data_IF_257489203889
#
_entry.id   IF_257489203889
#
_cell.length_a   1.000
_cell.length_b   1.000
_cell.length_c   1.000
_cell.angle_alpha   90.00
_cell.angle_beta   90.00
_cell.angle_gamma   90.00
#
_symmetry.space_group_name_H-M   'P 1'
#
loop_
_entity.id
_entity.type
_entity.pdbx_description
1 polymer ?
#
# COMPACT_ATOMS: atom_id res chain seq x y z
N UNK A 1 -12.95 1.68 23.87
CA UNK A 1 -12.48 1.28 22.39
C UNK A 1 -12.38 2.61 21.85
N UNK A 2 -10.93 2.12 20.89
CA UNK A 2 -10.76 3.11 19.55
C UNK A 2 -11.69 3.23 18.36
N UNK A 3 -11.26 4.02 17.21
CA UNK A 3 -12.00 3.98 16.79
C UNK A 3 -11.35 2.93 15.53
N UNK A 4 -10.25 2.53 15.68
CA UNK A 4 -9.17 1.29 14.91
C UNK A 4 -9.78 -0.48 15.30
N UNK A 5 -10.00 -0.26 16.65
CA UNK A 5 -10.41 -0.99 17.29
C UNK A 5 -11.97 -1.55 16.98
N UNK A 6 -12.95 -0.50 17.10
CA UNK A 6 -14.44 -0.59 16.64
C UNK A 6 -14.22 -1.17 15.43
N UNK A 7 -13.21 -1.00 14.46
CA UNK A 7 -13.24 -1.08 12.91
C UNK A 7 -13.14 -2.20 12.77
N UNK A 8 -12.09 -2.86 13.25
CA UNK A 8 -11.53 -4.24 12.97
C UNK A 8 -12.52 -5.43 13.79
N UNK A 9 -13.65 -4.98 14.90
CA UNK A 9 -14.33 -5.58 15.67
C UNK A 9 -15.38 -6.04 14.17
N UNK A 10 -15.96 -4.65 13.67
CA UNK A 10 -16.67 -5.04 12.55
C UNK A 10 -16.34 -5.79 11.37
N UNK A 11 -15.12 -5.53 10.94
CA UNK A 11 -14.48 -6.57 10.13
C UNK A 11 -14.30 -7.86 10.37
N UNK A 12 -14.27 -8.42 11.93
CA UNK A 12 -14.25 -9.87 12.10
C UNK A 12 -15.96 -10.25 12.68
N UNK A 13 -16.70 -9.77 12.58
CA UNK A 13 -17.56 -10.54 12.68
C UNK A 13 -18.44 -10.32 11.29
N UNK A 14 -17.58 -9.71 10.25
CA UNK A 14 -18.44 -9.66 8.60
C UNK A 14 -17.38 -11.47 8.36
N UNK A 15 -16.42 -11.40 9.06
CA UNK A 15 -15.45 -12.45 8.64
C UNK A 15 -16.00 -13.97 8.90
N UNK A 16 -16.30 -13.56 10.66
CA UNK A 16 -17.01 -14.82 11.01
C UNK A 16 -18.28 -15.45 10.67
N UNK A 17 -19.06 -14.69 9.88
CA UNK A 17 -20.13 -14.87 8.92
C UNK A 17 -19.74 -15.44 7.72
N UNK A 18 -18.57 -14.57 6.88
CA UNK A 18 -18.65 -15.39 5.22
C UNK A 18 -17.62 -16.26 5.24
N UNK A 19 -16.55 -16.05 6.54
CA UNK A 19 -14.93 -16.43 6.19
C UNK A 19 -14.95 -17.54 7.77
N UNK A 20 -15.13 -18.26 8.10
CA UNK A 20 -15.33 -18.67 9.54
C UNK A 20 -13.80 -19.63 10.04
N UNK A 21 -13.19 -19.85 9.12
CA UNK A 21 -12.00 -20.85 8.82
C UNK A 21 -10.76 -19.32 9.16
N UNK A 22 -10.87 -18.58 8.44
CA UNK A 22 -9.87 -17.38 8.10
C UNK A 22 -10.23 -16.29 9.74
N UNK A 23 -11.78 -16.48 10.27
CA UNK A 23 -11.84 -15.63 11.44
C UNK A 23 -10.90 -16.67 12.30
N UNK A 24 -11.12 -18.09 12.66
CA UNK A 24 -10.44 -18.55 13.45
C UNK A 24 -9.12 -18.94 13.25
N UNK A 25 -8.69 -18.22 12.23
CA UNK A 25 -7.33 -18.31 12.18
C UNK A 25 -5.86 -16.92 12.51
N UNK A 26 -7.25 -16.54 12.88
CA UNK A 26 -6.62 -15.09 13.82
C UNK A 26 -5.73 -15.07 15.17
N UNK A 27 -4.43 -15.35 15.12
CA UNK A 27 -4.23 -15.23 16.89
C UNK A 27 -4.94 -14.08 17.63
N UNK A 28 -4.12 -15.03 19.37
CA UNK A 28 -4.64 -13.83 20.44
C UNK A 28 -3.37 -12.68 20.22
N UNK A 29 -4.13 -10.98 20.70
CA UNK A 29 -3.21 -10.14 20.49
C UNK A 29 -2.22 -10.33 21.22
N UNK A 30 -1.29 -9.74 21.17
CA UNK A 30 -0.20 -9.28 21.68
C UNK A 30 0.27 -8.20 22.85
N UNK A 31 1.09 -8.68 24.35
CA UNK A 31 1.48 -7.58 25.13
C UNK A 31 1.93 -6.64 24.65
N UNK A 32 1.86 -5.34 25.36
CA UNK A 32 2.85 -4.03 24.97
C UNK A 32 4.55 -4.50 24.68
N UNK A 33 4.77 -5.36 25.92
CA UNK A 33 6.21 -5.87 26.21
C UNK A 33 6.53 -6.84 25.17
N UNK A 34 6.19 -7.77 24.40
CA UNK A 34 5.87 -8.65 23.25
C UNK A 34 6.20 -7.60 21.96
N UNK A 35 5.47 -6.78 21.79
CA UNK A 35 5.61 -5.12 20.55
C UNK A 35 6.97 -4.50 21.26
N UNK A 36 7.29 -4.43 22.09
CA UNK A 36 8.46 -3.33 22.29
C UNK A 36 9.69 -4.91 22.44
N UNK A 37 9.85 -5.78 22.77
CA UNK A 37 10.92 -6.40 22.03
C UNK A 37 10.86 -6.75 20.91
N UNK A 38 9.81 -6.36 19.85
CA UNK A 38 9.88 -6.11 18.51
C UNK A 38 10.50 -5.15 17.72
N UNK A 39 10.43 -3.93 18.33
CA UNK A 39 11.06 -2.79 18.36
C UNK A 39 12.36 -2.89 17.97
N UNK A 40 13.00 -3.23 18.89
CA UNK A 40 14.47 -3.43 19.76
C UNK A 40 14.70 -4.17 18.55
N UNK A 41 14.33 -5.18 17.84
CA UNK A 41 14.85 -6.16 16.49
C UNK A 41 15.11 -5.32 15.52
N UNK A 42 13.88 -4.75 14.90
CA UNK A 42 13.63 -3.27 13.61
C UNK A 42 14.67 -1.90 14.21
N UNK A 43 14.62 -1.89 15.04
CA UNK A 43 15.53 -0.61 15.62
C UNK A 43 14.87 0.92 15.46
N UNK A 44 13.59 1.10 15.19
CA UNK A 44 12.83 1.77 14.83
C UNK A 44 11.63 1.81 16.29
N UNK A 45 11.15 2.82 16.67
CA UNK A 45 9.89 2.74 17.27
C UNK A 45 8.59 2.39 16.37
N UNK A 46 7.47 2.20 16.58
CA UNK A 46 6.49 1.36 15.79
C UNK A 46 5.19 2.33 16.35
N UNK A 47 4.44 2.81 15.38
CA UNK A 47 3.52 3.72 15.57
C UNK A 47 2.37 3.23 16.53
N UNK A 48 1.88 4.28 17.37
CA UNK A 48 0.41 3.95 18.12
C UNK A 48 -0.50 2.95 17.49
N UNK A 49 -0.82 3.34 16.14
CA UNK A 49 -1.85 2.29 15.85
C UNK A 49 -1.95 0.88 15.63
N UNK A 50 -0.17 0.84 15.25
CA UNK A 50 0.64 -0.33 14.83
C UNK A 50 0.37 -1.88 16.29
N UNK A 51 0.83 -0.55 17.49
CA UNK A 51 0.51 -1.32 18.85
C UNK A 51 -0.69 -1.85 18.86
N UNK A 52 -1.82 -0.72 18.94
CA UNK A 52 -3.19 -1.08 18.92
C UNK A 52 -3.72 -2.13 18.47
N UNK A 53 -3.04 -2.47 16.81
CA UNK A 53 -3.20 -3.57 15.71
C UNK A 53 -3.00 -4.65 16.35
N UNK A 54 -1.87 -4.65 17.14
CA UNK A 54 -0.95 -6.26 17.05
C UNK A 54 -1.73 -6.79 18.69
N UNK A 55 -1.94 -5.62 19.64
CA UNK A 55 -2.92 -6.03 20.76
C UNK A 55 -3.75 -6.85 20.58
N UNK A 56 -4.37 -6.32 19.49
CA UNK A 56 -5.83 -6.71 19.07
C UNK A 56 -6.01 -8.01 18.82
N UNK A 57 -5.02 -8.37 17.75
CA UNK A 57 -4.45 -10.10 16.56
C UNK A 57 -3.44 -9.65 16.85
N UNK A 58 -3.00 -11.04 16.86
CA UNK A 58 -0.92 -11.22 16.06
C UNK A 58 -1.26 -11.78 14.63
N UNK A 59 -1.65 -11.27 14.06
CA UNK A 59 -2.06 -11.58 12.55
C UNK A 59 -2.92 -12.68 12.36
N UNK A 60 -2.89 -13.58 10.99
CA UNK A 60 -3.60 -15.00 11.07
C UNK A 60 -2.65 -15.88 10.09
N UNK A 61 -2.52 -17.22 10.80
CA UNK A 61 -2.15 -18.58 10.71
C UNK A 61 -2.12 -18.83 9.09
N UNK A 62 -3.87 -18.85 9.00
CA UNK A 62 -3.99 -19.70 7.54
C UNK A 62 -3.56 -18.25 6.62
N UNK A 63 -2.54 -19.17 5.99
CA UNK A 63 -2.16 -18.64 4.45
C UNK A 63 -3.15 -19.07 3.64
N UNK A 64 -3.91 -17.81 3.48
CA UNK A 64 -5.11 -17.94 2.38
C UNK A 64 -4.96 -17.80 0.56
N UNK A 65 -4.41 -18.63 0.15
CA UNK A 65 -4.99 -17.89 -1.24
C UNK A 65 -6.18 -17.08 -1.75
N UNK A 66 -6.82 -16.94 -1.11
CA UNK A 66 -8.29 -15.73 -0.42
C UNK A 66 -7.92 -15.05 0.74
N UNK A 67 -7.60 -14.16 0.63
CA UNK A 67 -7.46 -12.80 1.00
C UNK A 67 -7.07 -12.30 2.46
N UNK A 68 -6.92 -10.76 2.24
CA UNK A 68 -7.28 -9.68 2.75
C UNK A 68 -7.05 -8.07 1.61
N UNK A 69 -7.94 -7.28 1.39
CA UNK A 69 -7.57 -6.30 0.04
C UNK A 69 -7.65 -7.04 -0.96
N UNK A 70 -8.66 -7.14 -2.01
CA UNK A 70 -8.71 -8.55 -2.70
C UNK A 70 -7.31 -8.82 -2.77
N UNK A 71 -7.26 -9.73 -1.90
CA UNK A 71 -5.97 -10.73 -1.69
C UNK A 71 -5.01 -10.79 -0.97
N UNK A 72 -4.77 -9.37 -0.12
CA UNK A 72 -3.30 -9.57 0.94
C UNK A 72 -3.77 -9.98 2.35
N UNK A 73 -2.70 -10.80 3.14
CA UNK A 73 -2.83 -11.25 4.31
C UNK A 73 -2.11 -10.56 5.67
N UNK A 74 -2.91 -10.21 6.57
CA UNK A 74 -2.24 -9.70 8.36
C UNK A 74 -1.13 -10.49 8.43
N UNK A 75 -0.26 -10.36 8.72
CA UNK A 75 1.21 -10.35 9.21
C UNK A 75 1.06 -11.16 10.50
N UNK A 76 1.42 -12.34 11.04
CA UNK A 76 2.06 -12.27 12.39
C UNK A 76 3.04 -11.63 12.68
N UNK A 77 3.39 -11.00 14.24
CA UNK A 77 3.89 -10.08 14.28
C UNK A 77 5.86 -10.31 13.94
N UNK A 78 5.91 -11.49 14.24
CA UNK A 78 7.27 -12.05 13.63
C UNK A 78 7.51 -11.98 12.17
N UNK A 79 6.66 -12.87 11.86
CA UNK A 79 6.41 -12.41 10.04
C UNK A 79 6.77 -10.84 9.63
N UNK A 80 5.93 -10.11 10.07
CA UNK A 80 5.77 -8.36 9.65
C UNK A 80 7.20 -7.81 10.55
N UNK A 81 7.47 -8.22 11.34
CA UNK A 81 9.31 -7.99 11.79
C UNK A 81 10.14 -8.37 10.37
N UNK A 82 10.13 -9.84 10.10
CA UNK A 82 10.91 -9.80 8.91
C UNK A 82 10.72 -9.12 8.18
N UNK A 83 10.00 -9.28 7.54
CA UNK A 83 9.44 -8.80 5.95
C UNK A 83 10.00 -6.95 6.05
N UNK A 84 9.59 -6.52 6.92
CA UNK A 84 10.06 -5.04 7.30
C UNK A 84 11.73 -4.99 7.74
N UNK A 85 12.23 -5.92 8.37
CA UNK A 85 13.84 -5.73 8.37
C UNK A 85 14.43 -6.12 6.85
N UNK A 86 13.81 -7.06 6.34
CA UNK A 86 14.34 -7.20 4.52
C UNK A 86 14.11 -6.07 3.77
N UNK A 87 13.08 -4.97 4.06
CA UNK A 87 12.68 -3.99 3.06
C UNK A 87 13.58 -3.18 3.43
N UNK A 88 13.57 -3.10 4.90
CA UNK A 88 14.32 -1.46 5.33
C UNK A 88 15.92 -1.82 5.08
N UNK A 89 16.35 -3.11 5.15
CA UNK A 89 17.68 -3.15 4.13
C UNK A 89 18.10 -3.21 3.02
N UNK A 90 17.01 -3.82 2.15
CA UNK A 90 17.05 -2.98 0.95
C UNK A 90 17.44 -2.06 0.52
N UNK A 91 16.09 -0.68 1.63
CA UNK A 91 16.43 0.60 1.18
C UNK A 91 17.64 1.44 1.36
N UNK A 92 18.21 0.49 2.63
CA UNK A 92 19.24 1.54 3.31
C UNK A 92 20.61 0.96 2.74
N UNK A 93 20.68 0.25 1.63
CA UNK A 93 21.89 -0.18 0.66
C UNK A 93 21.57 0.94 -0.15
N UNK A 94 20.43 1.90 -0.57
CA UNK A 94 20.60 2.73 -1.53
C UNK A 94 20.90 3.90 -1.28
N UNK A 95 22.15 3.69 -0.11
CA UNK A 95 22.71 5.08 0.68
C UNK A 95 22.60 6.81 0.77
N UNK A 96 21.60 7.29 -0.54
CA UNK A 96 21.54 8.72 -0.58
C UNK A 96 20.98 9.45 0.33
N UNK A 97 19.58 8.85 0.81
CA UNK A 97 18.66 9.90 1.23
C UNK A 97 18.85 10.44 2.87
N UNK A 98 19.24 9.44 3.79
CA UNK A 98 19.10 10.13 5.37
C UNK A 98 20.14 11.22 6.09
N UNK A 99 20.78 11.65 4.98
CA UNK A 99 21.68 12.87 5.05
C UNK A 99 21.26 14.38 4.90
N UNK A 100 19.54 14.65 4.05
CA UNK A 100 19.14 15.32 3.42
C UNK A 100 17.89 15.82 4.64
N UNK A 101 17.96 16.91 5.19
CA UNK A 101 16.63 17.35 5.91
C UNK A 101 15.88 17.47 5.76
N UNK A 102 15.75 17.57 4.11
CA UNK A 102 14.28 17.95 3.18
C UNK A 102 13.77 16.72 2.52
N UNK A 103 14.38 15.32 3.27
CA UNK A 103 13.47 14.21 2.47
C UNK A 103 12.76 14.03 2.22
N UNK A 104 11.79 14.33 3.10
CA UNK A 104 10.27 14.30 2.59
C UNK A 104 9.64 15.22 1.96
N UNK A 105 10.33 15.99 1.38
CA UNK A 105 9.94 16.59 -0.45
C UNK A 105 10.24 16.03 -1.30
N UNK A 106 10.87 15.16 -1.21
CA UNK A 106 11.04 14.19 -2.37
C UNK A 106 9.42 13.71 -2.70
N UNK A 107 9.31 13.47 -4.13
CA UNK A 107 7.73 12.69 -4.28
C UNK A 107 8.06 11.30 -3.89
N UNK A 108 9.29 10.41 -4.30
CA UNK A 108 9.48 9.17 -3.98
C UNK A 108 9.73 8.84 -2.66
N UNK A 109 9.19 9.64 -1.43
CA UNK A 109 10.04 9.94 -0.14
C UNK A 109 9.78 8.38 0.37
N UNK A 110 8.02 7.67 0.23
CA UNK A 110 7.80 6.76 0.68
C UNK A 110 8.64 5.55 0.17
N UNK A 111 9.02 5.55 -1.11
CA UNK A 111 9.72 4.17 -1.23
C UNK A 111 11.12 4.48 -1.04
N UNK A 112 11.76 5.04 -0.18
CA UNK A 112 13.08 5.39 0.94
C UNK A 112 12.74 5.13 2.06
N UNK A 113 11.64 5.44 2.70
CA UNK A 113 11.43 5.53 3.89
C UNK A 113 11.66 4.13 4.30
N UNK A 114 12.01 3.84 5.69
CA UNK A 114 11.94 2.66 6.53
C UNK A 114 10.43 2.04 6.93
N UNK A 115 10.18 1.06 6.27
CA UNK A 115 8.59 0.70 6.58
C UNK A 115 8.39 -0.51 7.49
N UNK A 116 7.13 -0.26 8.42
CA UNK A 116 6.86 -1.38 9.25
C UNK A 116 5.75 -2.02 8.24
N UNK A 117 6.01 -3.30 7.54
CA UNK A 117 5.12 -4.13 6.83
C UNK A 117 4.09 -4.83 7.57
N UNK A 118 2.95 -4.87 7.92
CA UNK A 118 1.98 -5.36 8.38
C UNK A 118 0.91 -6.26 7.72
N UNK A 119 0.68 -6.26 6.15
CA UNK A 119 0.21 -6.85 5.66
C UNK A 119 0.82 -7.10 4.57
N UNK A 120 1.02 -8.54 3.55
CA UNK A 120 1.85 -8.99 3.11
C UNK A 120 1.18 -10.23 2.37
N UNK A 121 1.24 -10.62 0.83
CA UNK A 121 0.85 -11.65 0.09
C UNK A 121 1.43 -11.82 -1.05
N UNK A 122 1.48 -12.72 -2.06
CA UNK A 122 2.23 -12.84 -3.32
C UNK A 122 1.88 -11.52 -4.28
N UNK A 123 1.25 -10.85 -3.90
CA UNK A 123 0.46 -10.02 -4.95
C UNK A 123 0.94 -8.78 -4.50
N UNK A 124 1.24 -8.53 -3.19
CA UNK A 124 1.85 -6.88 -2.82
C UNK A 124 2.11 -7.06 -1.20
N UNK A 125 2.16 -5.59 -0.77
CA UNK A 125 2.27 -5.79 0.75
C UNK A 125 1.65 -3.98 0.75
N UNK A 126 0.94 -4.13 2.01
CA UNK A 126 0.80 -2.57 2.83
C UNK A 126 1.70 -2.95 4.45
N UNK A 127 1.85 -1.32 4.28
CA UNK A 127 2.58 -1.12 5.63
C UNK A 127 2.80 0.48 6.09
N UNK A 128 3.59 0.70 7.17
CA UNK A 128 3.41 2.31 7.50
C UNK A 128 4.80 2.54 7.98
N UNK A 129 5.22 3.67 6.90
CA UNK A 129 6.96 4.34 7.44
C UNK A 129 6.88 4.54 8.72
N UNK A 130 7.72 4.13 9.54
CA UNK A 130 8.39 4.18 10.81
C UNK A 130 8.96 5.79 10.87
N UNK A 131 9.24 6.38 9.96
CA UNK A 131 9.53 7.89 9.69
C UNK A 131 8.49 8.48 9.39
N UNK A 132 7.50 8.98 10.00
CA UNK A 132 6.35 10.06 9.38
C UNK A 132 7.34 11.33 8.92
N UNK A 133 6.32 11.64 7.57
CA UNK A 133 7.04 13.09 7.06
C UNK A 133 6.35 14.36 7.81
N UNK A 134 6.57 15.32 8.54
CA UNK A 134 6.45 16.39 8.86
C UNK A 134 4.84 16.87 8.88
N UNK A 135 4.41 17.00 7.20
CA UNK A 135 3.48 17.02 7.03
C UNK A 135 2.02 16.36 7.07
N UNK A 136 2.45 14.86 7.88
CA UNK A 136 1.27 14.18 8.17
C UNK A 136 0.96 14.35 9.97
N UNK A 137 -0.28 14.37 10.47
CA UNK A 137 -0.79 14.20 11.57
C UNK A 137 -0.29 12.67 12.36
N UNK A 138 -0.64 11.95 11.16
CA UNK A 138 -0.55 10.26 11.25
C UNK A 138 0.41 9.88 10.30
N UNK A 139 1.29 8.39 11.02
CA UNK A 139 1.25 7.61 9.81
C UNK A 139 0.83 7.47 8.90
N UNK A 140 1.02 7.32 6.98
CA UNK A 140 -0.29 6.77 6.38
C UNK A 140 0.32 5.21 6.50
N UNK A 141 -0.90 4.89 5.38
CA UNK A 141 -0.77 3.46 5.22
C UNK A 141 -0.06 4.04 3.64
N UNK A 142 0.99 2.49 3.19
CA UNK A 142 1.71 2.58 1.95
C UNK A 142 1.30 1.79 1.46
N UNK A 143 1.07 1.10 -0.09
CA UNK A 143 0.54 0.25 -0.62
C UNK A 143 1.75 0.09 -1.75
N UNK A 144 2.44 -1.50 -2.34
CA UNK A 144 3.23 -1.89 -3.48
C UNK A 144 2.89 -3.35 -3.57
N UNK A 145 2.79 -3.18 -5.13
CA UNK A 145 3.19 -4.05 -5.78
C UNK A 145 4.24 -4.89 -5.65
N UNK A 146 4.58 -6.39 -6.33
CA UNK A 146 5.39 -7.05 -6.46
C UNK A 146 6.47 -6.21 -8.04
N UNK A 147 7.49 -5.30 -7.53
CA UNK A 147 8.32 -4.77 -8.79
C UNK A 147 7.81 -2.92 -8.37
N UNK A 148 6.69 -2.74 -7.92
CA UNK A 148 6.08 -1.26 -7.75
C UNK A 148 6.72 -0.93 -6.68
N UNK A 149 7.36 0.82 -6.82
CA UNK A 149 7.01 1.29 -5.63
C UNK A 149 6.05 2.03 -4.26
N UNK A 150 6.32 1.66 -3.31
CA UNK A 150 5.39 2.62 -2.43
C UNK A 150 4.98 3.74 -2.55
N UNK A 151 3.39 3.56 -2.80
CA UNK A 151 2.31 4.89 -3.07
C UNK A 151 1.54 4.74 -1.36
N UNK A 152 1.25 6.26 -1.31
CA UNK A 152 0.36 6.49 0.02
C UNK A 152 -0.47 6.06 -0.57
N UNK A 153 -1.22 5.20 0.42
CA UNK A 153 -2.91 5.04 -0.06
C UNK A 153 -3.97 5.60 1.19
N UNK A 154 -3.68 5.39 1.86
CA UNK A 154 -4.56 5.57 2.85
C UNK A 154 -4.32 6.74 4.01
N UNK A 155 -5.08 7.49 4.69
CA UNK A 155 -4.67 8.68 5.68
C UNK A 155 -3.58 8.12 6.67
N UNK A 156 -4.64 7.02 7.58
CA UNK A 156 -4.32 6.36 8.54
C UNK A 156 -4.23 4.64 8.81
N UNK A 157 -3.45 4.05 9.86
CA UNK A 157 -4.24 2.68 9.35
C UNK A 157 -5.77 2.81 10.28
N UNK A 158 -5.95 3.53 10.98
CA UNK A 158 -7.61 3.72 11.15
C UNK A 158 -8.71 4.18 9.81
N UNK A 159 -7.85 4.65 9.04
CA UNK A 159 -8.96 4.86 8.01
C UNK A 159 -8.84 4.10 6.77
N UNK A 160 -7.81 2.75 6.80
CA UNK A 160 -7.54 2.15 6.02
C UNK A 160 -8.43 0.71 7.06
N UNK A 161 -8.60 0.00 8.24
CA UNK A 161 -9.74 -0.41 8.61
C UNK A 161 -11.09 0.15 8.69
N UNK A 162 -11.25 1.31 8.80
CA UNK A 162 -13.16 2.13 8.63
C UNK A 162 -13.22 1.58 7.11
N UNK A 163 -12.57 1.57 6.16
CA UNK A 163 -12.63 1.67 4.52
C UNK A 163 -13.04 0.38 4.53
N UNK A 164 -12.22 -0.31 5.34
CA UNK A 164 -12.63 -2.45 5.04
C UNK A 164 -13.75 -2.48 5.54
N UNK A 165 -14.00 -2.12 6.85
CA UNK A 165 -15.27 -2.77 7.92
C UNK A 165 -16.33 -1.79 6.81
N UNK A 166 -16.90 -0.81 6.42
CA UNK A 166 -17.90 -0.18 5.81
C UNK A 166 -18.03 -0.78 4.43
N UNK A 167 -16.90 -1.43 3.70
CA UNK A 167 -17.27 -2.00 2.26
C UNK A 167 -17.68 -3.15 2.93
N UNK A 168 -17.56 -4.36 3.59
CA UNK A 168 -18.16 -5.16 4.51
C UNK A 168 -19.62 -5.14 4.78
N UNK A 169 -19.83 -3.45 5.38
CA UNK A 169 -21.22 -3.91 5.51
C UNK A 169 -22.34 -3.23 4.47
N UNK A 170 -21.69 -2.65 3.55
CA UNK A 170 -22.44 -2.13 2.24
C UNK A 170 -22.60 -2.86 1.49
N UNK A 171 -22.10 -4.22 1.51
CA UNK A 171 -21.91 -5.06 -0.09
C UNK A 171 -20.78 -4.56 -0.95
N UNK A 172 -19.88 -3.85 -0.28
CA UNK A 172 -18.98 -3.47 -1.64
C UNK A 172 -17.62 -4.20 -1.63
N UNK A 173 -17.62 -5.52 -0.56
CA UNK A 173 -16.97 -6.39 -0.60
C UNK A 173 -18.06 -7.73 -0.32
N UNK A 174 -18.33 -8.49 -1.15
CA UNK A 174 -18.85 -10.03 -0.92
C UNK A 174 -17.94 -11.08 -1.71
N UNK A 175 -18.45 -12.29 -0.94
CA UNK A 175 -18.26 -13.39 -1.72
C UNK A 175 -18.86 -13.86 -3.23
N UNK A 176 -18.14 -14.26 -3.68
CA UNK A 176 -17.86 -14.97 -4.87
C UNK A 176 -18.53 -16.10 -4.85
N UNK A 177 -19.02 -17.09 -6.26
CA UNK A 177 -19.23 -18.02 -6.49
C UNK A 177 -18.21 -19.22 -6.54
N UNK A 178 -16.65 -18.84 -6.26
CA UNK A 178 -15.39 -19.67 -5.92
C UNK A 178 -15.03 -19.36 -4.81
N UNK A 179 -15.70 -18.98 -4.10
CA UNK A 179 -15.50 -18.47 -2.62
C UNK A 179 -14.30 -17.14 -2.23
N UNK A 180 -14.22 -16.23 -3.01
CA UNK A 180 -13.16 -15.51 -3.11
C UNK A 180 -14.18 -13.99 -2.56
N UNK A 181 -13.53 -13.13 -1.77
CA UNK A 181 -14.55 -11.50 -1.49
C UNK A 181 -13.90 -11.11 -2.72
N UNK A 182 -14.94 -10.46 -3.34
CA UNK A 182 -14.52 -10.13 -4.17
C UNK A 182 -15.10 -8.31 -4.10
N UNK A 183 -14.08 -7.48 -4.71
CA UNK A 183 -14.43 -5.56 -4.35
C UNK A 183 -15.89 -5.75 -5.95
N UNK A 184 -16.83 -4.70 -5.59
CA UNK A 184 -17.51 -3.90 -6.55
C UNK A 184 -16.80 -2.77 -6.23
N UNK A 185 -15.84 -1.86 -6.95
CA UNK A 185 -15.06 -0.76 -7.15
C UNK A 185 -15.97 -0.13 -7.11
N UNK A 186 -17.09 0.29 -7.97
CA UNK A 186 -18.20 1.49 -7.95
C UNK A 186 -18.60 1.62 -6.45
N UNK A 187 -19.04 0.65 -5.81
CA UNK A 187 -19.25 1.11 -4.31
C UNK A 187 -17.92 1.54 -3.39
N UNK A 188 -16.81 0.99 -2.91
CA UNK A 188 -15.94 0.64 -2.79
C UNK A 188 -15.45 2.19 -2.66
N UNK A 189 -15.10 3.12 -3.77
CA UNK A 189 -14.49 4.12 -4.34
C UNK A 189 -14.97 5.23 -3.43
N UNK A 190 -16.25 5.20 -3.00
CA UNK A 190 -17.01 6.49 -2.50
C UNK A 190 -16.70 6.34 -1.30
N UNK A 191 -16.43 4.73 -0.72
CA UNK A 191 -16.13 4.44 1.15
C UNK A 191 -14.87 4.62 1.15
N UNK A 192 -13.57 4.33 0.02
CA UNK A 192 -12.16 5.09 -0.12
C UNK A 192 -11.92 6.59 0.15
N UNK A 193 -12.87 7.22 -0.20
CA UNK A 193 -12.76 8.94 -0.22
C UNK A 193 -13.50 9.39 0.28
N UNK A 194 -14.97 8.41 1.65
CA UNK A 194 -14.83 9.27 2.05
C UNK A 194 -13.92 9.21 3.44
N UNK A 195 -13.17 8.06 3.61
CA UNK A 195 -11.75 8.42 4.78
C UNK A 195 -10.65 8.48 4.34
N UNK A 196 -10.14 8.53 3.10
CA UNK A 196 -8.83 8.96 2.24
C UNK A 196 -8.99 10.25 1.57
N UNK A 197 -9.93 11.20 1.78
CA UNK A 197 -10.20 12.24 1.22
C UNK A 197 -8.96 13.90 1.23
N UNK A 198 -7.72 13.30 1.83
CA UNK A 198 -6.79 14.41 1.91
C UNK A 198 -5.91 13.81 0.48
N UNK A 199 -5.87 12.85 -0.22
CA UNK A 199 -4.88 12.25 -1.48
C UNK A 199 -5.43 11.86 -2.77
N UNK A 200 -6.95 12.34 -2.67
CA UNK A 200 -7.54 11.68 -4.22
C UNK A 200 -9.05 12.40 -4.39
N UNK A 201 -8.77 13.05 -5.67
CA UNK A 201 -9.85 13.63 -6.48
C UNK A 201 -10.53 11.80 -7.56
N UNK A 202 -11.31 11.39 -7.18
CA UNK A 202 -11.89 9.82 -7.84
C UNK A 202 -12.88 10.35 -9.17
N UNK A 203 -13.18 9.76 -9.84
CA UNK A 203 -14.43 9.65 -10.92
C UNK A 203 -15.60 9.51 -10.64
N UNK A 204 -15.95 9.15 -11.46
CA UNK A 204 -17.78 8.48 -11.08
C UNK A 204 -17.63 6.82 -11.34
N UNK A 205 -16.14 6.50 -11.73
CA UNK A 205 -16.05 4.86 -11.76
C UNK A 205 -15.35 4.76 -10.36
N UNK A 206 -14.98 5.10 -10.03
CA UNK A 206 -13.66 5.42 -8.28
C UNK A 206 -12.49 4.99 -9.34
N UNK A 207 -11.84 5.72 -10.02
CA UNK A 207 -10.95 5.64 -10.76
C UNK A 207 -10.26 7.09 -10.02
N UNK A 208 -9.10 6.74 -9.64
CA UNK A 208 -7.71 8.57 -9.25
C UNK A 208 -7.54 8.85 -10.29
N UNK A 209 -8.48 10.15 -10.41
CA UNK A 209 -8.23 11.15 -11.80
C UNK A 209 -7.44 12.25 -10.88
N UNK A 210 -7.52 12.36 -9.94
CA UNK A 210 -5.78 13.55 -9.71
C UNK A 210 -6.00 13.01 -8.53
N UNK A 211 -4.34 12.74 -7.86
CA UNK A 211 -3.97 12.91 -6.44
C UNK A 211 -3.63 14.28 -5.85
N UNK A 212 -4.02 14.55 -4.99
CA UNK A 212 -3.70 16.07 -4.32
C UNK A 212 -2.74 15.91 -2.77
N UNK A 213 -1.59 16.67 -3.09
CA UNK A 213 -0.65 16.71 -2.11
C UNK A 213 -0.85 17.91 -1.52
N UNK A 214 -1.52 18.52 -0.30
CA UNK A 214 -0.85 19.39 0.57
C UNK A 214 0.18 19.53 1.50
N UNK A 215 1.17 20.18 0.85
CA UNK A 215 2.49 20.64 1.34
C UNK A 215 2.77 21.61 1.87
N UNK A 216 3.20 21.71 3.43
CA UNK A 216 3.69 22.95 3.55
C UNK A 216 5.32 23.97 2.92
N UNK A 217 5.77 24.49 2.43
CA UNK A 217 6.70 25.62 1.67
C UNK A 217 6.76 26.66 2.37
N UNK A 218 8.34 27.03 2.69
CA UNK A 218 8.55 27.86 3.51
C UNK A 218 7.15 28.74 4.60
N UNK A 219 6.42 27.64 4.91
CA UNK A 219 5.64 28.06 6.49
C UNK A 219 3.86 28.19 5.28
N UNK A 220 3.97 28.31 4.29
CA UNK A 220 2.59 28.38 3.37
C UNK A 220 2.32 27.31 2.83
N UNK A 221 0.81 26.50 3.27
CA UNK A 221 -0.15 25.85 2.32
C UNK A 221 0.19 25.80 0.93
N UNK A 222 0.83 24.90 0.31
CA UNK A 222 0.45 25.05 -1.09
C UNK A 222 -0.05 23.62 -1.73
N UNK A 223 -0.86 23.34 -2.39
CA UNK A 223 -1.68 22.29 -2.79
C UNK A 223 -0.95 21.75 -4.52
N UNK A 224 -0.42 20.45 -4.55
CA UNK A 224 0.15 19.86 -5.34
C UNK A 224 -0.58 18.95 -6.10
N UNK A 225 -1.34 19.06 -7.75
CA UNK A 225 -2.22 18.30 -7.98
C UNK A 225 -1.65 17.51 -9.23
N UNK A 226 -1.37 16.03 -9.02
CA UNK A 226 -1.08 15.39 -10.02
C UNK A 226 -2.36 14.64 -10.43
N UNK A 227 -2.79 15.09 -12.00
CA UNK A 227 -3.88 14.55 -13.44
C UNK A 227 -3.17 13.05 -13.51
N UNK A 228 -4.12 12.00 -13.70
CA UNK A 228 -4.10 10.81 -14.18
C UNK A 228 -5.26 10.73 -14.99
N UNK A 229 -4.59 10.57 -16.61
CA UNK A 229 -5.36 10.85 -17.37
C UNK A 229 -5.45 8.89 -18.30
N UNK A 230 -6.48 8.14 -17.83
CA UNK A 230 -6.67 6.73 -17.85
C UNK A 230 -7.32 7.26 -19.21
N UNK A 231 -7.91 7.81 -20.05
CA UNK A 231 -8.26 7.57 -21.37
C UNK A 231 -6.77 7.58 -22.34
N UNK A 232 -5.93 7.95 -21.96
CA UNK A 232 -4.63 7.94 -22.99
C UNK A 232 -4.06 6.77 -22.47
N UNK A 233 -3.95 5.77 -21.31
CA UNK A 233 -3.79 4.50 -21.55
C UNK A 233 -4.27 3.75 -22.20
N UNK A 234 -3.83 3.17 -23.46
CA UNK A 234 -4.59 2.34 -24.61
C UNK A 234 -5.49 1.15 -24.34
N UNK A 235 -6.63 0.90 -24.44
CA UNK A 235 -7.31 -0.42 -24.06
C UNK A 235 -6.99 -1.54 -24.27
N UNK A 236 -6.08 -2.51 -23.71
CA UNK A 236 -5.52 -3.22 -23.76
C UNK A 236 -6.31 -4.26 -24.15
N UNK A 237 -6.75 -4.76 -25.54
CA UNK A 237 -8.33 -5.79 -25.64
C UNK A 237 -8.41 -6.74 -25.14
N UNK A 238 -9.60 -6.79 -24.31
CA UNK A 238 -10.34 -7.88 -23.90
C UNK A 238 -10.00 -9.01 -24.59
N UNK A 239 -9.20 -10.11 -24.08
CA UNK A 239 -9.24 -11.22 -24.68
C UNK A 239 -8.61 -12.68 -24.55
N UNK A 240 -7.23 -11.92 -23.55
CA UNK A 240 -6.79 -13.30 -23.02
C UNK A 240 -6.24 -13.57 -21.43
N UNK A 241 -6.63 -14.17 -20.58
CA UNK A 241 -6.12 -14.48 -19.34
C UNK A 241 -5.08 -15.07 -19.42
N UNK A 242 -4.29 -15.50 -17.86
CA UNK A 242 -4.09 -14.68 -17.42
C UNK A 242 -2.30 -14.65 -17.40
N UNK A 243 -1.23 -13.59 -16.47
CA UNK A 243 -0.28 -13.48 -16.14
C UNK A 243 1.21 -14.15 -17.06
N UNK A 244 1.80 -13.71 -17.64
CA UNK A 244 3.01 -13.88 -17.53
C UNK A 244 4.09 -12.94 -18.97
N UNK A 245 4.96 -11.83 -18.49
CA UNK A 245 6.08 -12.08 -18.65
C UNK A 245 6.43 -10.61 -20.19
N UNK A 246 6.21 -9.92 -19.76
CA UNK A 246 6.65 -8.60 -20.53
C UNK A 246 7.97 -8.86 -20.81
N UNK A 247 8.33 -9.61 -21.85
CA UNK A 247 9.79 -9.85 -22.46
C UNK A 247 9.55 -8.88 -23.82
N UNK A 248 10.49 -7.67 -23.50
CA UNK A 248 10.21 -6.96 -24.98
C UNK A 248 11.48 -7.55 -25.77
N UNK A 249 10.44 -8.18 -27.12
CA UNK A 249 11.14 -8.90 -27.95
C UNK A 249 11.11 -7.41 -29.64
N UNK A 250 12.20 -7.01 -29.02
CA UNK A 250 12.78 -6.07 -30.34
C UNK A 250 13.31 -7.17 -31.01
N UNK A 251 12.67 -7.47 -32.26
CA UNK A 251 13.59 -8.05 -33.13
C UNK A 251 14.32 -6.82 -34.20
N UNK A 252 16.04 -7.42 -33.91
CA UNK A 252 16.85 -7.70 -34.75
C UNK A 252 17.71 -6.29 -34.83
N UNK A 253 18.57 -6.11 -33.84
CA UNK A 253 20.04 -5.57 -34.21
C UNK A 253 21.21 -6.49 -33.59
N UNK A 254 21.83 -7.02 -33.54
CA UNK A 254 23.29 -7.91 -33.41
C UNK A 254 24.34 -7.13 -32.71
N UNK A 255 24.51 -6.73 -31.92
CA UNK A 255 25.89 -6.17 -31.20
C UNK A 255 25.33 -6.06 -29.62
N UNK A 256 26.83 -7.72 -29.14
CA UNK A 256 27.97 -7.29 -28.55
C UNK A 256 28.22 -6.40 -27.69
N UNK A 257 28.30 -6.71 -26.48
CA UNK A 257 28.60 -6.23 -25.26
C UNK A 257 29.09 -4.77 -24.42
N UNK A 258 28.96 -4.59 -23.58
CA UNK A 258 29.35 -3.54 -22.46
C UNK A 258 28.07 -2.57 -22.15
N UNK A 259 28.09 -2.34 -20.65
CA UNK A 259 26.75 -1.94 -20.28
C UNK A 259 26.41 -0.93 -19.86
N UNK A 260 25.06 -0.46 -19.26
CA UNK A 260 24.55 0.59 -18.57
C UNK A 260 23.76 1.41 -20.59
N UNK A 261 22.84 1.34 -20.57
CA UNK A 261 21.62 1.99 -19.52
C UNK A 261 20.05 1.56 -19.91
N UNK A 262 19.16 1.91 -18.49
CA UNK A 262 17.37 2.09 -19.04
C UNK A 262 17.20 3.55 -19.34
N UNK A 263 18.49 4.67 -18.24
CA UNK A 263 17.90 6.08 -18.53
C UNK A 263 17.97 6.84 -19.56
N UNK A 264 18.09 6.37 -20.64
CA UNK A 264 18.40 7.04 -21.82
C UNK A 264 17.06 7.04 -22.51
N UNK A 265 16.13 5.79 -22.86
CA UNK A 265 15.10 5.74 -23.41
C UNK A 265 13.83 6.77 -22.88
N UNK A 266 13.93 7.31 -21.73
CA UNK A 266 13.14 7.92 -20.84
C UNK A 266 13.75 10.17 -21.59
N UNK A 267 15.25 10.14 -21.84
CA UNK A 267 14.95 11.33 -21.86
C UNK A 267 14.89 11.60 -23.66
N UNK A 268 15.03 10.88 -24.08
CA UNK A 268 14.83 10.74 -25.77
C UNK A 268 13.44 10.88 -26.43
N UNK A 269 12.43 10.36 -25.70
CA UNK A 269 11.06 10.69 -26.06
C UNK A 269 10.69 11.94 -25.76
N UNK A 270 10.76 12.12 -23.83
CA UNK A 270 10.55 13.86 -24.11
C UNK A 270 11.21 14.79 -24.78
N UNK A 271 12.31 14.68 -25.44
CA UNK A 271 13.03 15.34 -26.79
C UNK A 271 12.22 15.34 -27.67
N UNK A 272 11.54 14.69 -28.43
CA UNK A 272 11.09 14.78 -29.89
C UNK A 272 9.00 15.34 -29.38
N UNK A 273 8.84 15.40 -28.71
CA UNK A 273 7.64 15.87 -28.20
C UNK A 273 7.30 17.33 -28.19
N UNK A 274 8.58 17.67 -27.85
CA UNK A 274 8.67 19.25 -28.07
C UNK A 274 9.25 19.46 -29.20
N UNK A 275 8.83 18.99 -30.43
CA UNK A 275 9.01 19.54 -31.34
C UNK A 275 8.04 19.05 -32.78
N UNK A 276 7.09 18.82 -32.76
CA UNK A 276 6.17 18.80 -33.39
C UNK A 276 5.00 19.47 -33.10
#
# INVERSE_FOLDING_TARGET
MSTLTDALDRIMKWLEIYKPEFADSFQPGLSFDEIQAGEEKIGFKLPEEVYELYQWRNGATLDCDSLFFPFIGFLPFDEAIETSISWNTMIAEEEELYLNKEWYLNQEWCAKSPLFIFIADDGGCCGTPLQTPPNYLKPPVVEFGEGDMPGVYYDSLTALMLTFAECCETGAYYIDSDGFIVEDVSKSAPIIQKYNSQFGEYDEFGRLTAWVQTVIIEGEKKEIRTQYDYNKIAPVKQGCIPLQVVTLLIVGIPILIVGIPILVAYFVWVKLIQQS
#
